data_IF_815757000878
#
_entry.id   IF_815757000878
#
_cell.length_a   1.000
_cell.length_b   1.000
_cell.length_c   1.000
_cell.angle_alpha   90.00
_cell.angle_beta   90.00
_cell.angle_gamma   90.00
#
_symmetry.space_group_name_H-M   'P 1'
#
loop_
_entity.id
_entity.type
_entity.pdbx_description
1 polymer ?
#
# COMPACT_ATOMS: atom_id res chain seq x y z
N UNK A 1 -6.70 15.35 -26.13
CA UNK A 1 -5.55 15.13 -25.34
C UNK A 1 -4.66 14.37 -25.84
N UNK A 2 -3.42 14.90 -26.37
CA UNK A 2 -2.39 13.59 -26.88
C UNK A 2 -1.31 13.78 -26.34
N UNK A 3 -0.99 12.89 -25.58
CA UNK A 3 0.23 12.98 -24.72
C UNK A 3 1.00 12.45 -26.46
N UNK A 4 2.53 13.20 -26.19
CA UNK A 4 3.11 12.71 -27.21
C UNK A 4 3.49 11.18 -26.90
N UNK A 5 3.84 10.87 -28.13
CA UNK A 5 4.80 9.25 -27.57
C UNK A 5 6.11 9.24 -26.71
N UNK A 6 6.80 10.56 -26.80
CA UNK A 6 7.64 10.74 -26.00
C UNK A 6 7.80 10.73 -24.37
N UNK A 7 6.32 11.75 -24.42
CA UNK A 7 6.16 11.81 -22.90
C UNK A 7 5.53 10.64 -22.32
N UNK A 8 5.13 9.68 -23.01
CA UNK A 8 4.19 8.45 -22.50
C UNK A 8 5.47 7.57 -22.02
N UNK A 9 6.64 7.42 -22.58
CA UNK A 9 7.59 6.63 -22.75
C UNK A 9 8.51 7.06 -21.32
N UNK A 10 8.61 8.45 -21.39
CA UNK A 10 9.25 8.72 -19.84
C UNK A 10 8.33 8.94 -18.69
N UNK A 11 7.28 8.62 -18.72
CA UNK A 11 6.10 8.33 -17.92
C UNK A 11 6.29 6.98 -17.73
N UNK A 12 6.25 5.93 -18.68
CA UNK A 12 6.64 4.16 -18.18
C UNK A 12 7.84 3.92 -17.68
N UNK A 13 9.11 4.46 -18.03
CA UNK A 13 10.23 5.05 -17.62
C UNK A 13 10.15 4.95 -15.86
N UNK A 14 9.57 6.86 -15.49
CA UNK A 14 9.68 6.93 -13.91
C UNK A 14 9.20 6.06 -13.32
N UNK A 15 7.86 4.90 -14.11
CA UNK A 15 7.05 4.14 -12.88
C UNK A 15 7.69 2.80 -12.58
N UNK A 16 8.56 2.27 -14.05
CA UNK A 16 9.49 1.37 -13.89
C UNK A 16 10.79 1.99 -12.47
N UNK A 17 11.06 2.66 -12.65
CA UNK A 17 12.06 2.94 -11.57
C UNK A 17 11.46 3.08 -10.21
N UNK A 18 10.25 3.51 -9.70
CA UNK A 18 9.48 3.92 -8.86
C UNK A 18 9.51 2.26 -8.15
N UNK A 19 8.72 1.79 -9.06
CA UNK A 19 8.31 0.46 -8.99
C UNK A 19 9.87 -0.24 -8.52
N UNK A 20 10.81 -0.19 -8.51
CA UNK A 20 12.02 -1.17 -8.69
C UNK A 20 12.71 -0.35 -7.21
N UNK A 21 12.14 0.81 -6.95
CA UNK A 21 13.06 1.35 -5.57
C UNK A 21 11.69 1.30 -4.68
N UNK A 22 10.60 1.05 -4.70
CA UNK A 22 9.12 1.01 -3.80
C UNK A 22 9.90 -0.83 -3.59
N UNK A 23 10.03 -1.68 -4.00
CA UNK A 23 10.01 -3.13 -4.07
C UNK A 23 11.26 -3.37 -3.13
N UNK A 24 12.59 -2.75 -3.85
CA UNK A 24 13.39 -2.75 -2.53
C UNK A 24 13.43 -2.25 -1.41
N UNK A 25 13.15 -1.27 -1.52
CA UNK A 25 12.70 -0.81 -0.21
C UNK A 25 11.36 -1.53 0.89
N UNK A 26 10.24 -1.91 0.24
CA UNK A 26 9.26 -3.19 0.45
C UNK A 26 9.73 -3.87 0.99
N UNK A 27 11.07 -4.63 0.40
CA UNK A 27 12.07 -6.23 1.06
C UNK A 27 12.43 -5.89 1.63
N UNK A 28 13.02 -5.11 2.03
CA UNK A 28 14.32 -4.93 2.84
C UNK A 28 14.02 -4.10 4.48
N UNK A 29 12.63 -3.10 4.35
CA UNK A 29 11.47 -3.69 5.52
C UNK A 29 10.95 -4.51 6.30
N UNK A 30 10.43 -4.98 5.19
CA UNK A 30 10.37 -6.71 5.72
C UNK A 30 11.62 -7.92 6.26
N UNK A 31 12.38 -7.87 5.43
CA UNK A 31 13.69 -8.49 6.22
C UNK A 31 13.68 -7.61 7.74
N UNK A 32 13.92 -6.44 7.85
CA UNK A 32 14.56 -5.97 9.16
C UNK A 32 13.33 -6.06 10.08
N UNK A 33 12.36 -6.17 9.60
CA UNK A 33 10.82 -6.50 10.49
C UNK A 33 10.65 -7.59 10.88
N UNK A 34 11.20 -8.53 10.18
CA UNK A 34 11.92 -9.95 10.50
C UNK A 34 13.00 -10.73 11.46
N UNK A 35 13.74 -9.74 11.13
CA UNK A 35 15.21 -10.21 11.90
C UNK A 35 15.22 -9.29 13.35
N UNK A 36 15.03 -8.35 13.18
CA UNK A 36 15.17 -7.31 14.14
C UNK A 36 14.53 -6.77 15.09
N UNK A 37 13.14 -7.32 15.22
CA UNK A 37 12.06 -7.01 16.11
C UNK A 37 12.14 -8.00 17.01
N UNK A 38 11.87 -7.61 18.41
CA UNK A 38 12.32 -8.65 19.85
C UNK A 38 10.45 -9.50 19.52
N UNK A 39 10.93 -10.54 20.42
CA UNK A 39 9.66 -11.93 20.45
C UNK A 39 8.66 -10.88 21.41
N UNK A 40 9.39 -10.28 22.16
CA UNK A 40 8.23 -9.45 23.34
C UNK A 40 7.38 -8.34 22.94
N UNK A 41 7.21 -8.04 21.31
CA UNK A 41 6.06 -7.42 20.72
C UNK A 41 5.61 -8.13 19.80
N UNK A 42 5.26 -9.40 19.84
CA UNK A 42 4.88 -10.49 19.05
C UNK A 42 3.98 -10.03 18.19
N UNK A 43 2.28 -9.67 18.81
CA UNK A 43 1.29 -8.42 18.34
C UNK A 43 1.67 -7.40 17.47
N UNK A 44 2.51 -6.72 18.06
CA UNK A 44 2.65 -5.62 17.38
C UNK A 44 3.20 -5.56 15.96
N UNK A 45 3.97 -6.37 16.06
CA UNK A 45 5.03 -7.30 14.97
C UNK A 45 3.78 -7.51 14.15
N UNK A 46 3.24 -8.81 14.04
CA UNK A 46 2.27 -9.41 13.27
C UNK A 46 1.76 -7.90 12.76
N UNK A 47 0.86 -6.99 12.98
CA UNK A 47 0.72 -5.78 12.50
C UNK A 47 1.51 -4.98 11.52
N UNK A 48 2.74 -5.25 11.56
CA UNK A 48 3.29 -4.06 10.68
C UNK A 48 3.83 -5.29 9.82
N UNK A 49 3.73 -6.55 9.77
CA UNK A 49 4.41 -7.37 9.07
C UNK A 49 3.17 -7.35 7.94
N UNK A 50 1.67 -7.68 8.59
CA UNK A 50 0.38 -7.44 7.65
C UNK A 50 0.80 -6.43 6.68
N UNK A 51 0.77 -4.73 7.33
CA UNK A 51 0.36 -3.61 6.79
C UNK A 51 1.79 -4.01 5.71
N UNK A 52 2.93 -4.16 6.05
CA UNK A 52 3.94 -4.48 4.80
C UNK A 52 3.92 -5.19 3.58
N UNK A 53 3.51 -6.45 4.17
CA UNK A 53 2.28 -7.61 3.01
C UNK A 53 1.04 -6.46 2.21
N UNK A 54 0.22 -6.03 2.88
CA UNK A 54 -0.58 -4.96 2.06
C UNK A 54 -0.36 -3.87 1.30
N UNK A 55 0.63 -3.47 1.63
CA UNK A 55 1.20 -2.47 1.15
C UNK A 55 2.22 -2.95 -0.41
N UNK A 56 2.57 -4.00 -0.20
CA UNK A 56 3.60 -4.74 -0.99
C UNK A 56 2.71 -5.63 -2.28
N UNK A 57 1.31 -5.86 -1.76
CA UNK A 57 0.14 -5.61 -2.27
C UNK A 57 -0.62 -4.48 -3.45
N UNK A 58 -0.21 -3.26 -2.90
CA UNK A 58 -1.07 -2.57 -3.21
C UNK A 58 0.05 -2.05 -4.46
N UNK A 59 1.24 -1.82 -3.88
CA UNK A 59 2.00 -1.80 -5.29
C UNK A 59 2.03 -2.66 -6.60
N UNK A 60 1.91 -4.20 -6.39
CA UNK A 60 1.82 -5.06 -7.37
C UNK A 60 0.65 -4.32 -8.14
N UNK A 61 -0.54 -4.26 -7.49
CA UNK A 61 -1.99 -3.76 -8.28
C UNK A 61 -1.27 -2.89 -8.84
N UNK A 62 -1.07 -1.60 -8.16
CA UNK A 62 -0.97 -0.41 -9.17
C UNK A 62 -0.19 -0.06 -10.01
N UNK A 63 1.03 -0.89 -10.01
CA UNK A 63 2.27 -0.66 -11.14
C UNK A 63 2.15 -1.98 -12.25
N UNK A 64 1.83 -2.90 -11.85
CA UNK A 64 1.50 -3.95 -12.96
C UNK A 64 -0.12 -4.05 -13.45
N UNK A 65 -0.78 -4.48 -12.52
CA UNK A 65 -2.52 -4.30 -12.46
C UNK A 65 -3.36 -3.76 -12.91
N UNK A 66 -3.26 -2.25 -12.52
CA UNK A 66 -4.08 -1.44 -12.58
C UNK A 66 -3.09 -0.40 -13.94
N UNK A 67 -2.07 0.46 -13.18
CA UNK A 67 -1.22 1.38 -13.88
C UNK A 67 -2.40 2.07 -14.58
N UNK A 68 -2.72 3.13 -13.62
CA UNK A 68 -3.35 4.22 -13.90
C UNK A 68 -2.38 5.26 -14.64
N UNK A 69 -2.89 6.15 -15.55
CA UNK A 69 -2.15 7.67 -15.89
C UNK A 69 -2.94 8.56 -16.04
N UNK A 70 -3.24 9.41 -14.99
CA UNK A 70 -3.61 10.70 -14.84
C UNK A 70 -3.43 11.70 -16.08
N UNK A 71 -4.23 12.47 -16.96
CA UNK A 71 -4.36 12.75 -18.27
C UNK A 71 -4.35 14.54 -17.69
N UNK A 72 -3.25 15.13 -17.16
CA UNK A 72 -2.71 16.77 -16.82
C UNK A 72 -3.09 17.30 -18.25
N UNK A 73 -3.50 18.55 -17.92
CA UNK A 73 -4.19 19.01 -17.00
C UNK A 73 -5.44 19.37 -16.73
N UNK A 74 -6.11 17.81 -17.50
CA UNK A 74 -7.36 17.44 -17.54
C UNK A 74 -8.25 16.22 -16.31
N UNK A 75 -9.11 16.45 -16.12
CA UNK A 75 -9.79 15.80 -14.73
C UNK A 75 -9.67 14.55 -15.27
N UNK A 76 -9.13 13.75 -15.96
CA UNK A 76 -9.55 12.19 -16.97
C UNK A 76 -7.91 11.67 -16.43
N UNK A 77 -8.24 10.43 -17.19
CA UNK A 77 -7.31 9.07 -16.72
C UNK A 77 -7.58 8.09 -17.35
N UNK A 78 -6.80 7.25 -17.54
CA UNK A 78 -6.94 5.92 -18.43
C UNK A 78 -5.86 5.18 -17.69
N UNK A 79 -6.29 3.74 -18.03
CA UNK A 79 -5.31 2.59 -17.34
C UNK A 79 -5.05 1.52 -18.33
N UNK A 80 -3.61 1.07 -17.73
CA UNK A 80 -2.97 0.18 -19.44
C UNK A 80 -2.23 -0.99 -18.94
N UNK A 81 -2.62 -1.48 -17.10
CA UNK A 81 -2.07 -2.35 -16.81
C UNK A 81 -2.93 -3.70 -17.02
N UNK A 82 -2.26 -5.10 -16.27
CA UNK A 82 -2.71 -5.99 -17.44
C UNK A 82 -3.59 -6.81 -16.59
N UNK A 83 -4.22 -6.28 -15.87
CA UNK A 83 -5.66 -6.59 -15.45
C UNK A 83 -6.70 -5.88 -16.44
N UNK A 84 -6.53 -4.59 -16.49
CA UNK A 84 -7.22 -4.09 -17.67
C UNK A 84 -7.40 -4.72 -19.35
N UNK A 85 -6.01 -5.10 -19.67
CA UNK A 85 -5.61 -6.20 -20.67
C UNK A 85 -6.81 -6.94 -20.70
N UNK A 86 -6.45 -7.72 -19.80
CA UNK A 86 -7.54 -8.86 -19.85
C UNK A 86 -9.01 -9.08 -19.52
N UNK A 87 -9.42 -7.56 -19.58
CA UNK A 87 -10.88 -7.25 -20.43
C UNK A 87 -11.69 -6.66 -18.69
N UNK A 88 -10.56 -6.31 -17.72
CA UNK A 88 -11.54 -6.10 -16.18
C UNK A 88 -11.54 -4.50 -16.51
N UNK A 89 -12.73 -4.07 -15.79
CA UNK A 89 -13.35 -2.66 -16.34
C UNK A 89 -12.31 -1.94 -15.51
N UNK A 90 -11.58 -0.55 -15.50
CA UNK A 90 -10.93 0.40 -14.69
C UNK A 90 -12.32 0.84 -13.96
N UNK A 91 -13.22 0.95 -14.04
CA UNK A 91 -14.46 0.90 -12.31
C UNK A 91 -14.04 0.07 -11.77
N UNK A 92 -13.86 -1.09 -11.96
CA UNK A 92 -13.70 -2.20 -10.85
C UNK A 92 -12.10 -2.22 -10.31
N UNK A 93 -11.14 -1.78 -10.86
CA UNK A 93 -10.10 -1.92 -10.25
C UNK A 93 -9.12 -0.68 -9.81
N UNK A 94 -10.66 0.14 -9.66
CA UNK A 94 -10.30 1.90 -8.58
C UNK A 94 -10.95 1.18 -8.07
N UNK A 95 -12.28 0.62 -7.55
CA UNK A 95 -13.18 -0.37 -6.46
C UNK A 95 -11.99 -0.89 -5.50
N UNK A 96 -11.10 -1.98 -6.18
CA UNK A 96 -10.31 -2.54 -5.86
C UNK A 96 -9.14 -2.11 -5.04
N UNK A 97 -8.62 -0.90 -5.86
CA UNK A 97 -7.90 0.08 -5.10
C UNK A 97 -8.29 0.20 -3.64
N UNK A 98 -9.69 1.28 -3.85
CA UNK A 98 -10.28 1.63 -2.98
C UNK A 98 -10.34 0.61 -1.25
N UNK A 99 -10.92 -0.36 -1.91
CA UNK A 99 -10.80 -1.57 -0.66
C UNK A 99 -8.94 -1.82 0.26
N UNK A 100 -8.14 -1.72 -1.59
CA UNK A 100 -7.20 -2.33 -0.45
C UNK A 100 -6.22 -1.22 0.28
N UNK A 101 -6.89 0.44 -0.24
CA UNK A 101 -6.11 1.01 0.64
C UNK A 101 -6.95 1.52 2.39
N UNK A 102 -8.31 0.77 2.19
CA UNK A 102 -9.25 0.71 2.89
C UNK A 102 -8.92 -0.08 4.57
N UNK A 103 -8.74 -1.41 3.51
CA UNK A 103 -7.51 -2.32 4.53
C UNK A 103 -6.23 -1.87 4.95
N UNK A 104 -5.74 -1.17 4.24
CA UNK A 104 -4.06 -0.59 4.88
C UNK A 104 -4.23 0.26 6.05
N UNK A 105 -5.13 1.06 6.37
CA UNK A 105 -5.65 2.29 6.95
C UNK A 105 -6.07 1.45 8.51
N UNK A 106 -6.91 0.67 7.96
CA UNK A 106 -7.44 -0.13 9.55
C UNK A 106 -6.16 -1.05 10.09
N UNK A 107 -5.23 -1.49 9.47
CA UNK A 107 -4.45 -2.18 9.73
C UNK A 107 -3.34 -1.31 10.80
N UNK A 108 -3.08 0.12 10.06
CA UNK A 108 -2.38 1.28 11.11
C UNK A 108 -2.94 1.55 11.80
N UNK A 109 -4.55 1.60 11.38
CA UNK A 109 -5.51 2.32 12.81
C UNK A 109 -4.95 1.25 14.23
N UNK A 110 -4.96 0.55 13.42
CA UNK A 110 -5.12 -1.27 14.89
C UNK A 110 -3.73 -1.04 15.38
N UNK A 111 -2.66 -1.50 14.92
CA UNK A 111 -1.24 -0.97 14.89
C UNK A 111 -0.74 -0.12 15.92
N UNK A 112 -1.51 1.39 15.51
CA UNK A 112 -1.26 2.31 16.69
C UNK A 112 -1.51 2.12 17.95
N UNK A 113 -3.33 1.61 17.45
CA UNK A 113 -3.90 1.24 18.55
C UNK A 113 -3.17 0.50 19.93
N UNK A 114 -3.17 -0.42 19.15
CA UNK A 114 -2.39 -1.76 19.94
C UNK A 114 -0.60 -1.33 20.86
N UNK A 115 -0.30 -0.92 19.88
CA UNK A 115 0.88 -0.01 20.54
C UNK A 115 0.67 0.74 21.59
N UNK A 116 -0.22 2.14 21.55
CA UNK A 116 -0.65 2.82 22.39
C UNK A 116 -1.36 1.85 23.68
N UNK A 117 -1.84 1.14 23.78
CA UNK A 117 -2.42 0.58 25.12
C UNK A 117 -1.44 -0.57 25.45
N UNK A 118 -0.42 -0.72 24.63
CA UNK A 118 0.94 -1.36 25.59
C UNK A 118 1.90 -0.27 26.28
N UNK A 119 1.56 1.11 25.98
CA UNK A 119 2.36 1.89 26.93
C UNK A 119 1.54 2.82 28.16
N UNK A 120 0.48 2.75 27.80
CA UNK A 120 -0.93 3.51 28.57
C UNK A 120 -0.75 2.58 30.11
N UNK A 121 -0.81 3.09 31.00
CA UNK A 121 -0.56 2.52 32.73
C UNK A 121 -2.52 2.18 32.90
N UNK A 122 -1.97 0.91 33.91
CA UNK A 122 -3.37 0.86 34.41
C UNK A 122 -3.84 1.45 35.42
N UNK A 123 -5.62 2.34 34.86
CA UNK A 123 -6.28 2.86 35.70
C UNK A 123 -6.73 4.43 34.37
N UNK A 124 -5.95 4.31 33.26
CA UNK A 124 -6.36 5.42 32.66
C UNK A 124 -7.56 5.48 31.70
N UNK A 125 -8.58 6.50 31.86
CA UNK A 125 -9.24 6.02 30.91
C UNK A 125 -9.28 5.87 29.35
N UNK A 126 -8.23 6.11 28.85
CA UNK A 126 -7.78 5.41 27.07
C UNK A 126 -7.07 4.24 27.06
N UNK A 127 -7.08 3.12 28.14
CA UNK A 127 -6.61 1.87 28.16
C UNK A 127 -7.90 0.99 28.51
N UNK A 128 -8.03 0.20 26.89
CA UNK A 128 -9.43 -0.89 26.36
C UNK A 128 -9.47 -1.44 27.87
N UNK A 129 -10.43 -1.87 28.30
CA UNK A 129 -11.01 -3.29 29.58
C UNK A 129 -10.64 -4.14 28.75
N UNK A 130 -9.71 -5.38 29.07
CA UNK A 130 -10.11 -6.45 28.72
C UNK A 130 -11.57 -7.62 29.31
N UNK A 131 -12.20 -7.25 27.89
CA UNK A 131 -13.79 -8.14 28.18
C UNK A 131 -13.39 -9.49 28.23
#
# INVERSE_FOLDING_TARGET
IYLSISNEEMIFLYFKIMFAVSTSLNVLGLLFLLKQTPQNQATIRNYLIAIQVLLMVSDIHLEIGFHPIPLFPAVAGYAVGLLIQIGLSTHSELAITVVIYFWIGIAIILCVLFRHQHIVFEGNTFKLRKV
#
